data_IF_661126026246
#
_entry.id   IF_661126026246
#
_cell.length_a   1.000
_cell.length_b   1.000
_cell.length_c   1.000
_cell.angle_alpha   90.00
_cell.angle_beta   90.00
_cell.angle_gamma   90.00
#
_symmetry.space_group_name_H-M   'P 1'
#
loop_
_entity.id
_entity.type
_entity.pdbx_description
1 polymer ?
#
# COMPACT_ATOMS: atom_id res chain seq x y z
N UNK A 1 27.13 -20.80 -38.03
CA UNK A 1 26.76 -22.10 -37.05
C UNK A 1 27.81 -21.78 -35.65
N UNK A 2 29.06 -22.06 -35.53
CA UNK A 2 29.76 -22.20 -34.76
C UNK A 2 29.52 -20.88 -33.65
N UNK A 3 29.88 -19.93 -33.97
CA UNK A 3 29.37 -18.34 -33.21
C UNK A 3 27.97 -18.27 -32.78
N UNK A 4 27.01 -18.48 -33.76
CA UNK A 4 25.43 -19.12 -32.52
C UNK A 4 25.23 -19.90 -31.59
N UNK A 5 26.29 -20.74 -32.17
CA UNK A 5 25.83 -21.91 -31.05
C UNK A 5 26.67 -21.29 -29.46
N UNK A 6 27.89 -20.75 -29.36
CA UNK A 6 28.61 -19.93 -28.45
C UNK A 6 27.97 -18.88 -27.99
N UNK A 7 26.99 -18.49 -28.47
CA UNK A 7 26.84 -16.97 -28.28
C UNK A 7 25.03 -17.37 -26.94
N UNK A 8 24.75 -18.44 -28.16
CA UNK A 8 23.52 -19.45 -27.12
C UNK A 8 23.76 -19.80 -25.13
N UNK A 9 24.86 -20.31 -26.26
CA UNK A 9 25.50 -20.92 -25.00
C UNK A 9 25.57 -19.93 -23.70
N UNK A 10 26.41 -18.89 -23.99
CA UNK A 10 27.10 -17.62 -23.21
C UNK A 10 25.18 -17.12 -22.64
N UNK A 11 24.44 -17.22 -23.38
CA UNK A 11 23.21 -16.51 -22.80
C UNK A 11 22.50 -17.34 -22.28
N UNK A 12 22.61 -18.50 -21.91
CA UNK A 12 22.12 -19.85 -21.15
C UNK A 12 22.81 -20.07 -19.43
N UNK A 13 23.97 -19.41 -19.98
CA UNK A 13 24.69 -19.04 -18.46
C UNK A 13 24.38 -18.24 -17.64
N UNK A 14 24.26 -16.90 -18.57
CA UNK A 14 23.88 -15.93 -17.91
C UNK A 14 22.48 -15.41 -17.42
N UNK A 15 21.71 -16.25 -17.69
CA UNK A 15 20.08 -16.86 -17.25
C UNK A 15 20.27 -17.41 -15.92
N UNK A 16 21.27 -18.75 -15.99
CA UNK A 16 21.33 -19.24 -15.19
C UNK A 16 21.81 -18.83 -13.56
N UNK A 17 22.82 -18.04 -13.93
CA UNK A 17 23.85 -17.28 -13.14
C UNK A 17 22.98 -16.13 -12.61
N UNK A 18 21.98 -15.53 -13.64
CA UNK A 18 20.89 -14.78 -12.46
C UNK A 18 20.14 -15.23 -11.76
N UNK A 19 19.80 -16.36 -12.42
CA UNK A 19 18.67 -17.05 -11.73
C UNK A 19 19.63 -17.39 -10.07
N UNK A 20 20.63 -18.22 -10.26
CA UNK A 20 21.24 -18.50 -9.03
C UNK A 20 21.44 -17.18 -8.00
N UNK A 21 22.08 -16.15 -8.54
CA UNK A 21 21.55 -15.22 -7.31
C UNK A 21 20.70 -14.80 -7.03
N UNK A 22 19.50 -14.38 -7.94
CA UNK A 22 18.11 -14.31 -7.27
C UNK A 22 18.00 -15.19 -6.26
N UNK A 23 17.87 -16.40 -6.20
CA UNK A 23 17.99 -17.13 -5.46
C UNK A 23 18.85 -16.91 -3.75
N UNK A 24 20.24 -16.23 -4.28
CA UNK A 24 21.18 -16.36 -3.20
C UNK A 24 20.87 -15.15 -2.24
N UNK A 25 20.70 -14.08 -3.07
CA UNK A 25 20.00 -12.76 -2.49
C UNK A 25 18.70 -12.46 -2.28
N UNK A 26 17.61 -13.37 -2.57
CA UNK A 26 15.73 -12.95 -2.65
C UNK A 26 16.18 -12.57 -1.45
N UNK A 27 16.37 -12.54 -0.01
CA UNK A 27 16.39 -12.07 1.24
C UNK A 27 16.76 -10.80 0.93
N UNK A 28 18.07 -10.06 0.66
CA UNK A 28 18.17 -8.68 0.77
C UNK A 28 17.83 -8.30 -0.75
N UNK A 29 17.50 -8.76 -1.56
CA UNK A 29 16.58 -7.88 -2.66
C UNK A 29 15.56 -7.24 -1.77
N UNK A 30 14.72 -8.85 -1.20
CA UNK A 30 12.69 -8.76 -0.40
C UNK A 30 13.05 -7.13 0.59
N UNK A 31 14.27 -7.32 1.36
CA UNK A 31 14.23 -6.41 2.34
C UNK A 31 14.59 -4.88 1.65
N UNK A 32 15.26 -5.12 0.80
CA UNK A 32 15.51 -3.54 0.39
C UNK A 32 14.45 -3.22 -0.65
N UNK A 33 13.29 -3.86 -1.05
CA UNK A 33 11.70 -3.36 -1.45
C UNK A 33 11.47 -3.27 -0.31
N UNK A 34 11.16 -4.18 0.64
CA UNK A 34 10.13 -3.88 1.53
C UNK A 34 10.80 -2.56 2.42
N UNK A 35 11.76 -2.33 2.51
CA UNK A 35 11.96 -0.96 3.32
C UNK A 35 11.80 0.29 2.52
N UNK A 36 12.01 0.11 1.01
CA UNK A 36 11.43 1.16 0.02
C UNK A 36 10.21 1.37 0.04
N UNK A 37 9.38 -0.20 0.10
CA UNK A 37 7.62 0.28 0.69
C UNK A 37 7.19 0.76 1.94
N UNK A 38 7.98 0.60 2.95
CA UNK A 38 7.90 1.17 3.90
C UNK A 38 8.19 2.46 4.68
N UNK A 39 9.12 3.18 3.95
CA UNK A 39 9.34 4.29 3.35
C UNK A 39 8.37 5.42 2.96
N UNK A 40 7.92 4.71 1.75
CA UNK A 40 7.36 5.88 1.08
C UNK A 40 5.41 5.33 1.43
N UNK A 41 4.95 4.44 2.01
CA UNK A 41 3.94 4.26 2.27
C UNK A 41 3.19 4.81 4.03
N UNK A 42 4.36 4.18 5.03
CA UNK A 42 4.20 4.24 6.02
C UNK A 42 4.29 5.47 6.83
N UNK A 43 3.62 5.81 8.04
CA UNK A 43 3.91 7.56 8.71
C UNK A 43 3.68 8.52 7.68
N UNK A 44 3.19 8.50 6.49
CA UNK A 44 2.68 9.30 5.66
C UNK A 44 1.63 9.96 5.47
N UNK A 45 1.40 11.24 6.59
CA UNK A 45 -0.20 11.99 6.68
C UNK A 45 -0.43 12.85 5.80
N UNK A 46 -1.00 12.19 5.02
CA UNK A 46 -1.03 13.30 3.42
C UNK A 46 -2.10 14.35 3.69
N UNK A 47 -3.23 14.13 4.99
CA UNK A 47 -3.80 15.63 5.57
C UNK A 47 -3.27 16.47 6.10
N UNK A 48 -2.07 16.26 6.27
CA UNK A 48 -0.80 18.00 6.73
C UNK A 48 -0.96 18.87 5.76
N UNK A 49 -1.27 18.53 4.26
CA UNK A 49 -1.16 18.85 3.50
C UNK A 49 -2.50 19.85 2.73
N UNK A 50 -3.49 19.48 3.75
CA UNK A 50 -5.14 20.05 3.27
C UNK A 50 -4.96 21.25 4.22
N UNK A 51 -5.99 22.32 3.12
CA UNK A 51 -5.99 24.02 3.83
C UNK A 51 -6.99 23.63 5.12
N UNK A 52 -6.81 24.56 6.12
CA UNK A 52 -7.30 24.74 6.73
C UNK A 52 -8.69 24.82 6.81
N UNK A 53 -9.65 23.79 7.74
CA UNK A 53 -11.03 23.37 7.22
C UNK A 53 -11.42 21.95 8.21
N UNK A 54 -12.74 21.30 7.42
CA UNK A 54 -13.23 20.29 8.35
C UNK A 54 -13.56 19.45 6.63
N UNK A 55 -12.53 18.19 6.75
CA UNK A 55 -12.75 17.11 5.78
C UNK A 55 -12.86 15.92 5.74
N UNK A 56 -13.63 15.79 5.13
CA UNK A 56 -15.00 14.13 5.16
C UNK A 56 -13.57 13.28 4.31
N UNK A 57 -13.64 11.81 4.98
CA UNK A 57 -12.97 10.93 4.43
C UNK A 57 -14.89 9.70 4.19
N UNK A 58 -15.30 9.65 3.23
CA UNK A 58 -16.12 8.66 3.32
C UNK A 58 -15.77 7.23 2.77
N UNK A 59 -15.35 6.58 4.28
CA UNK A 59 -14.59 5.27 4.20
C UNK A 59 -15.78 3.89 3.72
N UNK A 60 -16.67 4.85 3.89
CA UNK A 60 -17.76 3.17 3.18
C UNK A 60 -19.04 4.30 3.59
N UNK A 61 -20.25 3.74 2.35
CA UNK A 61 -21.55 3.81 2.14
C UNK A 61 -22.54 2.33 2.15
N UNK A 62 -21.88 1.65 2.23
CA UNK A 62 -22.61 -0.10 2.19
C UNK A 62 -23.69 0.26 3.79
N UNK A 63 -24.65 -0.97 3.42
CA UNK A 63 -25.90 -1.13 4.42
C UNK A 63 -25.55 -2.72 4.81
N UNK A 64 -26.46 -2.63 6.03
CA UNK A 64 -26.23 -4.50 6.53
C UNK A 64 -26.16 -5.25 5.24
N UNK A 65 -26.83 -5.13 4.25
CA UNK A 65 -26.89 -6.21 3.12
C UNK A 65 -25.42 -6.32 2.45
N UNK A 66 -24.59 -7.73 2.02
CA UNK A 66 -22.84 -7.48 1.80
C UNK A 66 -23.02 -6.91 0.23
N UNK A 67 -21.59 -6.13 -0.08
CA UNK A 67 -22.22 -5.63 -1.41
C UNK A 67 -20.19 -5.49 -1.32
N UNK A 68 -19.69 -6.15 -2.47
CA UNK A 68 -18.45 -6.30 -2.84
C UNK A 68 -17.47 -4.77 -3.19
N UNK A 69 -18.50 -3.86 -4.00
CA UNK A 69 -18.24 -2.55 -3.89
C UNK A 69 -18.06 -1.53 -2.88
N UNK A 70 -18.90 -1.86 -2.02
CA UNK A 70 -19.08 -1.18 -0.76
C UNK A 70 -19.06 -1.37 0.67
N UNK A 71 -17.65 -0.92 1.35
CA UNK A 71 -17.48 -0.66 3.09
C UNK A 71 -19.08 -1.10 3.74
N UNK A 72 -19.11 -1.12 4.94
CA UNK A 72 -20.26 -1.00 5.56
C UNK A 72 -19.37 1.02 6.33
N UNK A 73 -20.59 1.44 6.53
CA UNK A 73 -21.13 2.89 6.96
C UNK A 73 -19.40 2.85 7.71
N UNK A 74 -19.15 4.28 7.47
CA UNK A 74 -18.06 4.81 8.23
C UNK A 74 -17.51 6.50 7.74
N UNK A 75 -17.71 7.30 8.17
CA UNK A 75 -16.91 8.61 8.09
C UNK A 75 -16.34 9.07 8.88
N UNK A 76 -15.07 9.10 8.37
CA UNK A 76 -13.44 9.91 8.94
C UNK A 76 -14.26 11.50 8.52
N UNK A 77 -13.93 12.08 9.97
CA UNK A 77 -13.96 13.63 10.07
C UNK A 77 -12.80 14.20 10.36
N UNK A 78 -12.22 15.31 10.03
CA UNK A 78 -10.63 15.89 9.86
C UNK A 78 -11.29 17.39 10.05
N UNK A 79 -10.55 17.94 11.58
CA UNK A 79 -11.14 19.00 11.76
C UNK A 79 -9.85 19.72 11.78
N UNK A 80 -8.81 19.82 11.29
CA UNK A 80 -7.67 20.13 11.73
C UNK A 80 -6.58 19.52 12.12
N UNK A 81 -6.26 19.77 13.60
CA UNK A 81 -5.43 18.51 13.90
C UNK A 81 -6.27 17.33 14.55
N UNK A 82 -7.37 17.53 14.57
CA UNK A 82 -8.67 16.51 15.41
C UNK A 82 -9.04 15.68 14.51
N UNK A 83 -9.05 14.45 14.79
CA UNK A 83 -9.49 13.31 13.83
C UNK A 83 -10.84 12.57 14.20
N UNK A 84 -11.82 12.33 14.00
CA UNK A 84 -12.88 11.44 14.51
C UNK A 84 -13.26 10.53 13.51
N UNK A 85 -13.88 9.41 13.99
CA UNK A 85 -14.05 8.72 12.96
C UNK A 85 -15.52 8.06 13.93
N UNK A 86 -16.76 8.63 12.63
CA UNK A 86 -18.38 7.89 12.62
C UNK A 86 -18.62 6.88 12.25
N UNK A 87 -19.21 5.79 12.75
CA UNK A 87 -19.23 4.39 12.42
C UNK A 87 -18.10 3.61 12.12
N UNK A 88 -17.98 2.32 11.98
CA UNK A 88 -16.66 1.35 11.65
C UNK A 88 -17.02 -0.38 11.35
N UNK A 89 -18.61 0.18 10.12
CA UNK A 89 -18.78 -1.08 9.67
C UNK A 89 -17.94 -1.85 9.11
N UNK A 90 -18.37 -3.09 8.05
CA UNK A 90 -17.27 -4.27 8.07
C UNK A 90 -16.43 -3.70 6.80
N UNK A 91 -14.94 -3.54 6.68
CA UNK A 91 -13.99 -3.76 6.00
C UNK A 91 -13.84 -1.96 5.47
N UNK A 92 -14.49 -0.97 6.67
CA UNK A 92 -14.25 0.13 6.54
C UNK A 92 -13.29 0.75 6.75
N UNK A 93 -12.36 0.50 7.91
CA UNK A 93 -11.32 1.00 8.63
C UNK A 93 -10.25 0.91 7.34
N UNK A 94 -10.25 -0.61 6.68
CA UNK A 94 -8.99 -0.74 5.32
C UNK A 94 -9.21 0.22 4.60
N UNK A 95 -10.28 0.43 4.07
CA UNK A 95 -10.38 2.09 3.08
C UNK A 95 -10.13 3.25 4.16
N UNK A 96 -10.31 3.48 5.10
CA UNK A 96 -9.85 4.51 5.89
C UNK A 96 -8.45 4.74 5.64
N UNK A 97 -7.66 3.47 6.25
CA UNK A 97 -5.71 3.77 5.96
C UNK A 97 -5.58 3.94 4.94
N UNK A 98 -6.10 3.33 3.68
CA UNK A 98 -5.89 3.49 2.67
C UNK A 98 -5.60 4.81 2.14
N UNK A 99 -7.17 5.51 2.18
CA UNK A 99 -7.17 6.88 2.09
C UNK A 99 -6.38 7.42 2.82
N UNK A 100 -5.12 6.94 4.06
CA UNK A 100 -3.94 7.98 4.94
C UNK A 100 -4.62 9.00 5.56
N UNK A 101 -6.18 8.76 6.05
CA UNK A 101 -6.66 8.87 7.27
C UNK A 101 -5.60 8.71 8.78
N UNK A 102 -5.35 9.95 9.53
CA UNK A 102 -4.26 9.61 10.51
C UNK A 102 -5.04 8.64 11.62
N UNK A 103 -5.51 7.98 11.37
CA UNK A 103 -6.08 6.88 12.41
C UNK A 103 -5.46 6.49 13.90
N UNK A 104 -4.19 6.90 13.34
CA UNK A 104 -3.12 6.90 15.03
C UNK A 104 -3.27 8.06 16.21
N UNK A 105 -3.87 9.09 15.83
CA UNK A 105 -4.75 10.68 16.50
C UNK A 105 -6.16 10.55 16.60
N UNK A 106 -6.68 9.64 16.23
CA UNK A 106 -8.15 9.80 16.26
C UNK A 106 -8.70 9.88 18.19
N UNK A 107 -9.47 10.65 17.96
CA UNK A 107 -9.70 10.83 19.68
C UNK A 107 -10.87 9.92 20.15
#
# INVERSE_FOLDING_TARGET
>A
MRFIKWGALALALIVLALFAARQVFAAQIGEAVFRRAISENVGQDPSADLPDGLHLYLCGSGSPLPDPARAGPCIGVLAGERAFIFDVGGGSIRRLTRMGFPTGRTE
#
